data_IF_639610735834
#
_entry.id   IF_639610735834
#
_cell.length_a   1.000
_cell.length_b   1.000
_cell.length_c   1.000
_cell.angle_alpha   90.00
_cell.angle_beta   90.00
_cell.angle_gamma   90.00
#
_symmetry.space_group_name_H-M   'P 1'
#
loop_
_entity.id
_entity.type
_entity.pdbx_description
1 polymer ?
#
# COMPACT_ATOMS: atom_id res chain seq x y z
N UNK A 1 42.17 -70.93 -21.00
CA UNK A 1 41.71 -70.48 -19.31
C UNK A 1 41.98 -69.42 -19.19
N UNK A 2 42.33 -68.05 -20.46
CA UNK A 2 42.46 -66.73 -19.97
C UNK A 2 41.36 -65.57 -20.21
N UNK A 3 40.19 -66.16 -20.62
CA UNK A 3 39.04 -65.05 -20.78
C UNK A 3 38.57 -64.40 -19.67
N UNK A 4 38.29 -65.05 -18.34
CA UNK A 4 37.85 -64.54 -17.37
C UNK A 4 38.23 -63.31 -16.91
N UNK A 5 39.37 -62.51 -17.10
CA UNK A 5 39.84 -61.57 -16.66
C UNK A 5 39.32 -60.28 -16.92
N UNK A 6 38.29 -60.48 -18.13
CA UNK A 6 38.11 -59.21 -19.29
C UNK A 6 36.61 -58.98 -18.87
N UNK A 7 36.36 -59.83 -17.65
CA UNK A 7 34.87 -59.31 -17.63
C UNK A 7 34.68 -59.13 -17.13
N UNK A 8 35.30 -59.48 -15.05
CA UNK A 8 35.14 -58.45 -14.04
C UNK A 8 35.77 -57.38 -14.29
N UNK A 9 36.43 -56.63 -15.33
CA UNK A 9 36.72 -55.54 -15.16
C UNK A 9 36.00 -54.60 -15.64
N UNK A 10 34.65 -55.26 -16.51
CA UNK A 10 33.93 -54.25 -17.08
C UNK A 10 32.13 -53.85 -16.02
N UNK A 11 32.47 -54.95 -15.11
CA UNK A 11 31.32 -54.72 -14.46
C UNK A 11 31.75 -53.75 -13.15
N UNK A 12 33.16 -53.71 -12.93
CA UNK A 12 33.48 -53.14 -11.70
C UNK A 12 33.05 -51.04 -11.84
N UNK A 13 33.48 -51.08 -13.44
CA UNK A 13 33.23 -49.33 -13.90
C UNK A 13 31.85 -48.89 -13.75
N UNK A 14 30.93 -49.93 -13.89
CA UNK A 14 29.49 -49.81 -14.50
C UNK A 14 28.57 -49.44 -12.62
N UNK A 15 29.19 -50.16 -11.86
CA UNK A 15 29.01 -49.61 -10.14
C UNK A 15 29.55 -48.27 -9.74
N UNK A 16 30.54 -47.92 -10.70
CA UNK A 16 31.13 -46.54 -9.75
C UNK A 16 30.53 -45.54 -10.73
N UNK A 17 29.66 -45.62 -11.97
CA UNK A 17 28.83 -44.42 -12.54
C UNK A 17 27.61 -44.83 -11.92
N UNK A 18 26.50 -45.99 -11.78
CA UNK A 18 25.48 -45.76 -11.05
C UNK A 18 25.18 -45.31 -9.85
N UNK A 19 26.52 -45.56 -8.94
CA UNK A 19 26.46 -44.39 -7.70
C UNK A 19 26.94 -43.28 -7.64
N UNK A 20 27.49 -43.02 -8.59
CA UNK A 20 27.63 -41.25 -9.02
C UNK A 20 26.36 -40.78 -9.30
N UNK A 21 25.89 -41.15 -10.20
CA UNK A 21 24.41 -40.81 -10.69
C UNK A 21 23.79 -40.83 -10.11
N UNK A 22 23.49 -41.70 -9.07
CA UNK A 22 22.16 -41.19 -7.90
C UNK A 22 22.71 -40.71 -6.58
N UNK A 23 23.80 -40.51 -6.97
CA UNK A 23 24.36 -39.28 -5.61
C UNK A 23 23.89 -37.74 -6.61
N UNK A 24 24.35 -37.96 -7.78
CA UNK A 24 23.96 -36.55 -8.78
C UNK A 24 22.82 -36.42 -8.88
N UNK A 25 21.74 -37.11 -9.07
CA UNK A 25 20.63 -36.95 -9.42
C UNK A 25 19.22 -36.84 -7.89
N UNK A 26 20.21 -37.51 -7.01
CA UNK A 26 19.66 -36.25 -5.37
C UNK A 26 20.18 -35.01 -4.90
N UNK A 27 21.37 -34.78 -5.55
CA UNK A 27 21.84 -32.93 -5.61
C UNK A 27 21.13 -32.69 -6.75
N UNK A 28 20.64 -33.17 -7.38
CA UNK A 28 20.05 -32.10 -8.98
C UNK A 28 18.25 -31.59 -8.35
N UNK A 29 17.57 -32.81 -7.79
CA UNK A 29 16.65 -32.63 -7.79
C UNK A 29 16.18 -32.44 -6.12
N UNK A 30 17.01 -32.24 -5.33
CA UNK A 30 17.33 -31.24 -3.94
C UNK A 30 17.51 -29.93 -4.40
N UNK A 31 18.14 -29.57 -5.27
CA UNK A 31 18.46 -28.19 -5.88
C UNK A 31 17.49 -27.78 -6.40
N UNK A 32 16.28 -28.56 -7.32
CA UNK A 32 15.35 -28.23 -8.01
C UNK A 32 14.20 -27.93 -6.60
N UNK A 33 14.06 -28.63 -6.11
CA UNK A 33 13.23 -28.52 -4.62
C UNK A 33 13.37 -27.02 -4.30
N UNK A 34 14.53 -26.75 -3.61
CA UNK A 34 15.19 -25.62 -2.94
C UNK A 34 14.69 -24.57 -3.78
N UNK A 35 15.07 -24.26 -5.46
CA UNK A 35 14.25 -23.24 -6.21
C UNK A 35 13.06 -22.80 -5.86
N UNK A 36 12.44 -24.30 -5.85
CA UNK A 36 10.73 -23.35 -6.14
C UNK A 36 10.30 -23.40 -4.52
N UNK A 37 11.03 -23.55 -4.10
CA UNK A 37 10.75 -22.98 -2.43
C UNK A 37 11.12 -21.73 -2.38
N UNK A 38 12.37 -21.46 -2.64
CA UNK A 38 12.79 -20.18 -2.97
C UNK A 38 11.84 -19.15 -3.75
N UNK A 39 11.54 -19.52 -4.66
CA UNK A 39 10.38 -18.68 -5.95
C UNK A 39 9.60 -18.18 -4.85
N UNK A 40 8.70 -19.83 -4.41
CA UNK A 40 7.53 -19.64 -3.77
C UNK A 40 7.56 -18.77 -2.90
N UNK A 41 8.67 -18.53 -1.58
CA UNK A 41 8.41 -17.90 -0.26
C UNK A 41 9.23 -16.37 -1.18
N UNK A 42 9.76 -16.28 -2.02
CA UNK A 42 9.97 -14.55 -3.03
C UNK A 42 8.65 -14.19 -3.62
N UNK A 43 7.99 -15.16 -4.58
CA UNK A 43 6.57 -14.70 -4.76
C UNK A 43 5.83 -14.44 -3.19
N UNK A 44 5.67 -15.46 -2.63
CA UNK A 44 5.05 -14.82 -1.22
C UNK A 44 5.36 -13.74 -0.60
N UNK A 45 6.70 -13.18 -0.29
CA UNK A 45 7.34 -12.21 0.02
C UNK A 45 6.81 -10.80 -0.67
N UNK A 46 7.35 -10.94 -1.87
CA UNK A 46 7.05 -10.08 -3.17
C UNK A 46 5.49 -10.31 -2.91
N UNK A 47 4.45 -10.80 -3.39
CA UNK A 47 3.09 -10.57 -3.38
C UNK A 47 2.59 -10.07 -1.63
N UNK A 48 2.94 -10.35 -0.62
CA UNK A 48 2.99 -9.97 0.63
C UNK A 48 3.74 -8.64 0.49
N UNK A 49 4.28 -8.10 -0.13
CA UNK A 49 5.05 -6.37 -0.01
C UNK A 49 4.06 -6.07 -0.51
N UNK A 50 3.03 -6.71 -1.67
CA UNK A 50 2.19 -5.86 -2.65
C UNK A 50 0.55 -5.94 -1.75
N UNK A 51 1.03 -7.19 -0.89
CA UNK A 51 -0.43 -7.58 0.13
C UNK A 51 -0.11 -6.76 1.46
N UNK A 52 1.15 -6.69 1.60
CA UNK A 52 1.23 -5.46 3.19
C UNK A 52 1.37 -4.02 2.96
N UNK A 53 1.63 -3.63 1.73
CA UNK A 53 0.57 -2.32 1.42
C UNK A 53 -0.62 -2.14 1.26
N UNK A 54 -1.32 -3.45 1.28
CA UNK A 54 -2.91 -4.21 1.19
C UNK A 54 -2.92 -4.65 2.76
N UNK A 55 -1.99 -4.60 3.52
CA UNK A 55 -2.84 -5.01 4.82
C UNK A 55 -3.80 -4.35 5.45
N UNK A 56 -4.93 -4.26 4.35
CA UNK A 56 -5.76 -3.83 4.62
C UNK A 56 -7.63 -4.55 4.59
N UNK A 57 -6.78 -5.51 5.56
CA UNK A 57 -7.98 -7.06 6.36
C UNK A 57 -9.00 -6.39 6.74
N UNK A 58 -9.01 -5.34 7.71
CA UNK A 58 -9.79 -3.94 7.81
C UNK A 58 -10.50 -2.90 6.89
N UNK A 59 -9.30 -3.04 6.36
CA UNK A 59 -9.55 -1.72 4.67
C UNK A 59 -10.88 -1.92 4.04
N UNK A 60 -11.12 -2.98 3.27
CA UNK A 60 -12.41 -3.09 3.04
C UNK A 60 -13.41 -2.03 3.21
N UNK A 61 -13.47 -1.62 4.79
CA UNK A 61 -14.76 -0.92 5.59
C UNK A 61 -13.84 0.22 5.67
N UNK A 62 -12.58 0.59 6.16
CA UNK A 62 -11.92 1.60 6.42
C UNK A 62 -11.12 2.39 5.49
N UNK A 63 -10.76 1.95 4.00
CA UNK A 63 -10.51 2.46 2.77
C UNK A 63 -11.88 2.58 2.28
N UNK A 64 -13.09 2.18 2.27
CA UNK A 64 -14.62 3.47 1.54
C UNK A 64 -14.44 3.94 2.61
N UNK A 65 -14.03 4.10 3.95
CA UNK A 65 -14.59 5.31 5.05
C UNK A 65 -13.86 6.47 4.70
N UNK A 66 -12.57 6.30 4.60
CA UNK A 66 -11.15 7.05 4.01
C UNK A 66 -11.67 7.82 2.86
N UNK A 67 -11.70 7.06 1.94
CA UNK A 67 -12.20 7.09 0.16
C UNK A 67 -13.52 8.25 0.51
N UNK A 68 -14.44 7.65 1.60
CA UNK A 68 -15.73 8.71 1.44
C UNK A 68 -15.50 10.15 2.03
N UNK A 69 -14.58 9.43 3.48
CA UNK A 69 -13.46 11.21 4.06
C UNK A 69 -12.86 11.89 3.45
N UNK A 70 -12.21 11.12 2.84
CA UNK A 70 -11.48 12.09 1.89
C UNK A 70 -12.22 12.85 0.71
N UNK A 71 -13.56 12.49 -0.16
CA UNK A 71 -14.35 12.84 -1.01
C UNK A 71 -15.09 13.86 -0.02
N UNK A 72 -15.24 13.89 1.21
CA UNK A 72 -16.51 14.66 2.23
C UNK A 72 -15.45 15.63 2.38
N UNK A 73 -14.30 15.74 2.58
CA UNK A 73 -13.51 16.83 2.85
C UNK A 73 -12.91 17.56 1.23
N UNK A 74 -13.02 16.80 0.16
CA UNK A 74 -12.30 17.57 -0.37
C UNK A 74 -13.74 18.33 -1.20
N UNK A 75 -14.86 17.92 -1.16
CA UNK A 75 -15.76 19.04 -1.54
C UNK A 75 -16.74 19.55 -0.78
N UNK A 76 -16.47 19.71 0.35
CA UNK A 76 -16.36 20.70 2.19
C UNK A 76 -15.76 21.66 1.73
N UNK A 77 -14.34 21.73 1.38
CA UNK A 77 -13.17 22.36 1.38
C UNK A 77 -13.24 23.24 0.05
N UNK A 78 -13.32 22.59 -1.15
CA UNK A 78 -13.53 22.87 -2.43
C UNK A 78 -14.74 23.94 -2.46
N UNK A 79 -16.15 23.98 -2.17
CA UNK A 79 -17.04 24.25 -1.79
C UNK A 79 -17.00 25.98 -1.34
N UNK A 80 -16.41 25.69 0.08
CA UNK A 80 -15.91 26.68 0.83
C UNK A 80 -14.66 27.77 0.06
N UNK A 81 -13.95 27.21 -0.97
CA UNK A 81 -12.48 27.95 -1.96
C UNK A 81 -13.45 28.37 -2.82
N UNK A 82 -14.68 27.70 -3.36
CA UNK A 82 -15.14 28.04 -4.47
C UNK A 82 -16.44 29.61 -4.36
N UNK A 83 -17.07 29.73 -3.24
CA UNK A 83 -17.84 30.19 -2.92
C UNK A 83 -17.06 31.46 -2.02
N UNK A 84 -15.61 31.76 -2.03
CA UNK A 84 -15.09 32.55 -1.30
C UNK A 84 -14.27 33.34 -2.02
N UNK A 85 -14.09 34.85 -2.37
CA UNK A 85 -13.08 35.76 -3.04
C UNK A 85 -11.89 36.31 -2.55
N UNK A 86 -12.37 36.03 -0.98
CA UNK A 86 -11.34 36.48 -0.17
C UNK A 86 -10.02 34.98 0.64
N UNK A 87 -8.87 34.93 0.50
CA UNK A 87 -7.97 33.97 0.97
C UNK A 87 -8.07 33.90 2.77
N UNK A 88 -7.87 34.96 2.71
CA UNK A 88 -8.13 35.20 4.86
C UNK A 88 -9.79 35.15 5.37
N UNK A 89 -10.31 35.05 4.33
CA UNK A 89 -11.78 34.01 4.75
C UNK A 89 -12.28 33.24 4.35
N UNK A 90 -11.19 32.63 3.20
CA UNK A 90 -11.30 31.01 3.09
C UNK A 90 -10.77 30.19 3.84
N UNK A 91 -9.54 30.54 4.77
CA UNK A 91 -8.89 29.85 5.60
C UNK A 91 -9.55 30.02 6.88
N UNK A 92 -10.31 31.13 7.57
CA UNK A 92 -11.05 31.13 9.02
C UNK A 92 -12.51 30.41 8.38
N UNK A 93 -12.48 30.07 7.41
CA UNK A 93 -13.74 29.27 7.06
C UNK A 93 -13.23 27.52 6.94
N UNK A 94 -11.95 27.11 6.47
CA UNK A 94 -11.49 26.03 6.49
C UNK A 94 -10.90 25.38 7.79
N UNK A 95 -10.55 26.39 8.78
CA UNK A 95 -10.42 26.73 10.44
C UNK A 95 -12.00 26.15 11.15
N UNK A 96 -12.62 26.71 10.60
CA UNK A 96 -13.98 26.64 11.04
C UNK A 96 -14.66 25.18 11.01
N UNK A 97 -14.40 24.80 9.62
CA UNK A 97 -14.99 23.32 8.98
C UNK A 97 -14.03 22.65 9.46
N UNK A 98 -12.56 22.63 9.84
CA UNK A 98 -12.05 21.52 10.52
C UNK A 98 -12.69 21.30 12.34
N UNK A 99 -13.01 22.67 12.97
CA UNK A 99 -13.36 22.40 14.48
C UNK A 99 -14.75 21.75 14.79
N UNK A 100 -15.76 21.94 13.38
CA UNK A 100 -16.83 21.42 13.33
C UNK A 100 -16.96 19.79 12.45
N UNK A 101 -15.88 19.60 11.61
CA UNK A 101 -15.87 18.53 11.15
C UNK A 101 -15.54 17.59 12.46
N UNK A 102 -14.32 17.71 13.34
CA UNK A 102 -14.04 17.36 14.58
C UNK A 102 -15.18 17.01 15.56
N UNK A 103 -15.43 17.95 15.49
CA UNK A 103 -17.03 17.97 17.03
C UNK A 103 -18.10 16.97 16.50
N UNK A 104 -18.20 16.60 14.82
CA UNK A 104 -18.85 15.49 14.39
C UNK A 104 -18.38 14.45 14.81
N UNK A 105 -17.36 13.96 14.62
CA UNK A 105 -16.28 13.02 14.11
C UNK A 105 -15.81 12.45 15.16
N UNK A 106 -15.86 12.87 16.53
CA UNK A 106 -15.67 12.42 17.62
C UNK A 106 -16.53 11.90 18.38
N UNK A 107 -17.39 11.44 17.37
CA UNK A 107 -18.68 10.37 18.10
C UNK A 107 -18.84 8.86 17.14
N UNK A 108 -18.00 8.81 16.01
CA UNK A 108 -18.45 7.84 15.27
C UNK A 108 -17.18 7.39 14.23
N UNK A 109 -16.09 7.46 15.01
CA UNK A 109 -14.38 7.32 14.60
C UNK A 109 -14.11 7.44 13.42
N UNK A 110 -13.73 8.07 12.95
CA UNK A 110 -12.81 8.18 11.49
C UNK A 110 -10.94 9.02 11.90
N UNK A 111 -10.46 8.47 10.88
CA UNK A 111 -9.19 8.35 11.56
C UNK A 111 -8.59 9.88 11.00
N UNK A 112 -9.31 11.05 10.60
CA UNK A 112 -9.01 12.76 10.12
C UNK A 112 -9.07 12.94 11.56
N UNK A 113 -8.18 13.96 12.29
CA UNK A 113 -7.86 14.30 13.48
C UNK A 113 -7.33 15.85 13.19
N UNK A 114 -7.44 16.58 12.03
CA UNK A 114 -6.94 17.87 11.69
C UNK A 114 -6.85 18.05 10.60
N UNK A 115 -7.21 18.88 10.01
CA UNK A 115 -7.15 19.67 8.21
C UNK A 115 -6.82 21.05 8.77
N UNK A 116 -5.28 21.01 8.24
CA UNK A 116 -4.42 22.76 8.02
C UNK A 116 -4.72 23.05 6.34
N UNK A 117 -5.36 23.92 6.59
CA UNK A 117 -5.00 24.88 4.94
C UNK A 117 -3.21 25.13 5.17
N UNK A 118 -2.31 25.43 4.09
CA UNK A 118 -1.56 26.07 4.04
C UNK A 118 -1.73 27.81 3.46
N UNK A 119 -1.68 28.85 4.40
CA UNK A 119 -2.03 29.77 3.98
C UNK A 119 -1.67 30.95 3.05
N UNK A 120 -0.11 30.02 2.93
CA UNK A 120 0.69 30.35 1.65
C UNK A 120 -0.19 30.18 0.31
N UNK A 121 -0.56 28.90 0.27
CA UNK A 121 -0.87 27.89 -0.69
C UNK A 121 -2.61 28.23 -0.79
N UNK A 122 -2.92 29.06 -0.47
CA UNK A 122 -4.72 29.36 -0.70
C UNK A 122 -4.78 30.22 -1.75
N UNK A 123 -5.54 30.02 -2.33
CA UNK A 123 -5.93 30.90 -3.62
C UNK A 123 -7.79 30.85 -4.05
N UNK A 124 -8.19 31.95 -3.29
CA UNK A 124 -9.90 32.20 -3.40
C UNK A 124 -10.03 31.80 -5.08
N UNK A 125 -11.14 31.31 -4.88
CA UNK A 125 -11.76 30.85 -6.19
C UNK A 125 -11.35 29.98 -7.32
N UNK A 126 -9.68 29.40 -7.13
CA UNK A 126 -9.00 28.59 -7.74
C UNK A 126 -8.91 27.22 -7.09
N UNK A 127 -7.88 27.17 -6.33
CA UNK A 127 -7.00 25.77 -5.28
C UNK A 127 -6.88 26.29 -4.02
N UNK A 128 -6.64 25.04 -3.00
CA UNK A 128 -5.81 25.30 -2.06
C UNK A 128 -5.08 24.20 -1.54
N UNK A 129 -3.83 24.30 -1.13
CA UNK A 129 -3.19 22.96 -0.37
C UNK A 129 -4.12 22.95 1.09
N UNK A 130 -4.33 21.67 1.43
CA UNK A 130 -4.70 21.16 2.59
C UNK A 130 -3.70 20.13 2.86
N UNK A 131 -3.03 19.88 4.38
CA UNK A 131 -2.72 18.84 5.04
C UNK A 131 -3.90 18.37 5.90
N UNK A 132 -4.27 17.01 5.79
CA UNK A 132 -4.91 16.33 6.34
C UNK A 132 -3.78 15.13 7.11
N UNK A 133 -4.14 15.29 8.17
CA UNK A 133 -3.88 14.90 9.47
C UNK A 133 -4.26 13.39 9.73
N UNK A 134 -4.15 12.07 9.73
CA UNK A 134 -5.34 11.45 10.25
C UNK A 134 -4.10 10.41 11.42
N UNK A 135 -4.76 10.00 12.44
CA UNK A 135 -4.44 10.22 13.76
C UNK A 135 -5.34 8.82 14.02
N UNK A 136 -5.12 6.99 13.88
CA UNK A 136 -5.51 5.98 14.76
C UNK A 136 -5.00 5.60 15.44
N UNK A 137 -5.54 4.59 16.03
CA UNK A 137 -4.71 4.14 17.41
C UNK A 137 -3.60 3.13 17.40
N UNK A 138 -3.38 3.23 15.89
CA UNK A 138 -1.78 2.58 15.46
C UNK A 138 -1.31 3.20 14.52
N UNK A 139 -1.55 4.34 14.19
CA UNK A 139 -0.77 4.94 12.94
C UNK A 139 -1.14 6.43 12.82
N UNK A 140 -0.46 7.25 12.64
CA UNK A 140 0.34 8.50 12.30
C UNK A 140 0.31 8.31 11.44
N UNK A 141 -0.03 9.81 9.95
CA UNK A 141 -0.13 9.72 8.89
C UNK A 141 -0.84 11.09 8.55
N UNK A 142 0.30 12.18 7.49
CA UNK A 142 -0.05 13.24 7.06
C UNK A 142 -0.26 13.45 5.42
N UNK A 143 -1.10 14.09 4.86
CA UNK A 143 -0.64 13.62 3.50
C UNK A 143 -1.37 14.84 3.32
N UNK A 144 -0.30 15.53 1.89
CA UNK A 144 -0.89 17.22 1.48
C UNK A 144 -1.34 16.55 0.14
N UNK A 145 -2.46 17.46 0.11
CA UNK A 145 -3.66 17.68 -1.33
C UNK A 145 -3.65 19.25 -1.60
N UNK A 146 -4.10 19.57 -3.02
CA UNK A 146 -3.97 20.26 -3.36
C UNK A 146 -5.73 20.44 -3.90
N UNK A 147 -6.79 20.80 -3.37
CA UNK A 147 -7.87 20.50 -3.54
C UNK A 147 -8.48 22.11 -4.54
N UNK A 148 -9.30 21.96 -5.85
CA UNK A 148 -9.72 23.05 -6.61
C UNK A 148 -10.75 23.41 -6.13
N UNK A 149 -11.68 24.64 -6.52
CA UNK A 149 -12.93 24.96 -6.49
C UNK A 149 -14.03 24.24 -7.01
N UNK A 150 -13.50 23.71 -8.58
CA UNK A 150 -13.91 22.80 -9.35
C UNK A 150 -14.12 21.61 -8.98
N UNK A 151 -14.00 20.95 -7.61
CA UNK A 151 -13.95 20.15 -6.75
C UNK A 151 -15.41 20.12 -5.91
N UNK A 152 -15.66 21.03 -6.12
CA UNK A 152 -17.10 21.48 -5.16
C UNK A 152 -18.62 20.94 -6.34
N UNK A 153 -19.10 19.84 -5.74
CA UNK A 153 -20.33 19.42 -7.03
C UNK A 153 -21.04 20.68 -7.51
N UNK A 154 -20.82 21.04 -8.86
CA UNK A 154 -21.86 22.25 -9.57
C UNK A 154 -23.26 21.87 -9.08
N UNK A 155 -24.45 21.95 -8.49
CA UNK A 155 -25.54 22.04 -8.22
C UNK A 155 -26.43 20.81 -6.81
N UNK A 156 -26.54 21.64 -5.95
CA UNK A 156 -27.65 20.84 -5.84
C UNK A 156 -28.68 21.68 -5.34
#
# INVERSE_FOLDING_TARGET
MVTDRLRERRERNRSCESTRTERGQVILIGALALAFIILGVVVVFNGVVYTETLSSSETGQSATTAEATELEIQQGVGCLIAEQDDDDLAKKNITAFNDLYQNSTAHSSPAVVNISADADEIYAGDNATVTITYDSNEHHYEQERTIKASDCPENS
#
